data_IF_687819426127
#
_entry.id   IF_687819426127
#
_cell.length_a   1.000
_cell.length_b   1.000
_cell.length_c   1.000
_cell.angle_alpha   90.00
_cell.angle_beta   90.00
_cell.angle_gamma   90.00
#
_symmetry.space_group_name_H-M   'P 1'
#
loop_
_entity.id
_entity.type
_entity.pdbx_description
1 polymer ?
#
# COMPACT_ATOMS: atom_id res chain seq x y z
N UNK A 1 31.16 -20.63 28.66
CA UNK A 1 31.26 -20.04 27.34
C UNK A 1 31.03 -18.89 27.40
N UNK A 2 32.12 -18.16 26.45
CA UNK A 2 32.35 -16.80 26.41
C UNK A 2 31.20 -16.52 25.64
N UNK A 3 31.08 -14.95 25.66
CA UNK A 3 29.94 -14.28 25.28
C UNK A 3 30.57 -13.76 23.95
N UNK A 4 29.40 -14.34 23.00
CA UNK A 4 29.97 -13.75 21.50
C UNK A 4 29.99 -12.48 21.50
N UNK A 5 30.93 -11.41 20.90
CA UNK A 5 31.29 -10.31 20.31
C UNK A 5 31.05 -10.29 19.30
N UNK A 6 29.29 -9.80 19.19
CA UNK A 6 28.92 -9.17 17.89
C UNK A 6 29.91 -8.05 17.56
N UNK A 7 30.56 -7.84 16.89
CA UNK A 7 30.80 -7.23 15.61
C UNK A 7 30.61 -5.89 15.83
N UNK A 8 30.91 -5.11 16.72
CA UNK A 8 30.17 -3.54 17.06
C UNK A 8 31.67 -3.04 16.29
N UNK A 9 32.57 -3.20 15.58
CA UNK A 9 33.87 -2.66 15.16
C UNK A 9 33.37 -2.57 13.70
N UNK A 10 32.37 -2.87 12.55
CA UNK A 10 32.40 -2.30 11.62
C UNK A 10 31.34 -0.93 11.47
N UNK A 11 31.01 -0.39 12.20
CA UNK A 11 30.47 0.99 12.13
C UNK A 11 31.42 2.48 12.50
N UNK A 12 32.65 1.87 12.07
CA UNK A 12 33.88 2.78 12.02
C UNK A 12 33.81 3.45 10.38
N UNK A 13 33.89 2.66 9.68
CA UNK A 13 33.91 2.97 8.04
C UNK A 13 33.05 3.38 7.35
N UNK A 14 31.69 4.36 7.69
CA UNK A 14 30.56 5.19 7.40
C UNK A 14 30.90 6.28 7.94
N UNK A 15 31.01 7.43 7.09
CA UNK A 15 31.23 8.94 7.46
C UNK A 15 29.61 9.94 7.34
N UNK A 16 28.69 9.03 6.87
CA UNK A 16 27.03 9.71 7.49
C UNK A 16 26.06 8.51 7.19
N UNK A 17 24.97 8.80 8.13
CA UNK A 17 23.73 7.70 7.48
C UNK A 17 23.35 7.60 5.87
N UNK A 18 23.64 8.90 5.78
CA UNK A 18 23.08 8.70 3.97
C UNK A 18 24.02 7.93 3.08
N UNK A 19 25.36 7.91 2.70
CA UNK A 19 26.43 6.73 2.72
C UNK A 19 25.92 5.57 2.92
N UNK A 20 25.87 5.57 3.92
CA UNK A 20 25.72 3.71 4.43
C UNK A 20 24.52 3.78 4.22
N UNK A 21 23.20 4.07 3.80
CA UNK A 21 22.19 3.94 3.33
C UNK A 21 22.05 3.42 1.70
N UNK A 22 23.34 4.83 1.20
CA UNK A 22 23.52 4.22 -0.42
C UNK A 22 23.78 3.26 -0.78
N UNK A 23 25.53 2.64 -0.19
CA UNK A 23 25.91 1.17 -0.12
C UNK A 23 25.35 0.38 -0.22
N UNK A 24 24.39 0.41 1.06
CA UNK A 24 23.36 -0.96 1.15
C UNK A 24 22.54 -1.28 0.41
N UNK A 25 22.10 0.30 -0.51
CA UNK A 25 21.03 0.34 -1.20
C UNK A 25 21.49 -0.51 -1.94
N UNK A 26 22.71 -0.79 -2.56
CA UNK A 26 23.40 -1.25 -3.78
C UNK A 26 23.69 -3.00 -3.35
N UNK A 27 23.16 -3.50 -2.01
CA UNK A 27 23.80 -4.57 -1.34
C UNK A 27 22.55 -5.39 -1.82
N UNK A 28 22.53 -6.67 -2.78
CA UNK A 28 21.86 -7.86 -2.62
C UNK A 28 21.01 -8.36 -1.16
N UNK A 29 21.97 -8.46 -0.14
CA UNK A 29 21.57 -8.78 0.60
C UNK A 29 20.56 -8.20 1.61
N UNK A 30 20.38 -6.76 0.68
CA UNK A 30 19.87 -5.93 1.88
C UNK A 30 18.57 -5.69 0.92
N UNK A 31 18.50 -5.94 -0.23
CA UNK A 31 17.13 -5.94 -1.18
C UNK A 31 16.62 -7.15 -0.54
N UNK A 32 17.14 -8.02 -0.46
CA UNK A 32 16.21 -9.02 0.09
C UNK A 32 15.65 -8.92 1.28
N UNK A 33 16.43 -8.24 2.47
CA UNK A 33 16.05 -8.07 3.66
C UNK A 33 14.50 -6.77 3.51
N UNK A 34 14.97 -6.10 2.36
CA UNK A 34 13.56 -5.18 2.21
C UNK A 34 12.64 -5.85 1.61
N UNK A 35 13.10 -6.74 0.63
CA UNK A 35 12.10 -7.69 0.04
C UNK A 35 10.98 -8.64 1.31
N UNK A 36 11.47 -9.01 2.02
CA UNK A 36 11.20 -9.93 2.89
C UNK A 36 10.24 -9.03 4.10
N UNK A 37 10.69 -7.53 4.84
CA UNK A 37 10.12 -7.00 5.23
C UNK A 37 8.61 -6.04 4.60
N UNK A 38 8.96 -6.63 3.65
CA UNK A 38 8.37 -5.69 2.87
C UNK A 38 6.96 -6.15 2.05
N UNK A 39 7.41 -7.90 1.98
CA UNK A 39 6.34 -9.16 2.05
C UNK A 39 5.32 -9.20 3.39
N UNK A 40 6.02 -9.28 4.69
CA UNK A 40 5.86 -9.82 5.97
C UNK A 40 4.44 -8.48 6.22
N UNK A 41 4.82 -7.73 5.95
CA UNK A 41 4.16 -6.41 6.86
C UNK A 41 3.10 -5.75 5.96
N UNK A 42 3.61 -5.88 4.53
CA UNK A 42 2.85 -5.26 3.52
C UNK A 42 1.83 -6.07 2.50
N UNK A 43 2.84 -6.25 1.79
CA UNK A 43 2.24 -7.46 0.65
C UNK A 43 1.58 -8.61 0.88
N UNK A 44 1.66 -9.34 1.48
CA UNK A 44 0.84 -10.89 2.14
C UNK A 44 -0.43 -10.25 2.76
N UNK A 45 -0.27 -9.53 4.30
CA UNK A 45 -1.37 -8.97 4.41
C UNK A 45 -2.33 -8.48 3.36
N UNK A 46 -1.92 -7.25 1.99
CA UNK A 46 -2.55 -6.58 1.39
C UNK A 46 -3.85 -7.71 0.70
N UNK A 47 -2.24 -9.22 0.13
CA UNK A 47 -3.27 -10.23 -0.83
C UNK A 47 -4.30 -10.91 0.36
N UNK A 48 -4.00 -10.81 1.44
CA UNK A 48 -4.93 -12.36 2.27
C UNK A 48 -5.93 -11.24 2.34
N UNK A 49 -6.12 -9.97 2.67
CA UNK A 49 -7.01 -9.17 2.43
C UNK A 49 -7.99 -8.85 1.30
N UNK A 50 -7.66 -8.74 0.34
CA UNK A 50 -8.33 -8.84 -1.05
C UNK A 50 -8.94 -10.00 -1.15
N UNK A 51 -8.36 -11.03 -0.85
CA UNK A 51 -9.15 -12.39 -0.48
C UNK A 51 -10.33 -12.60 -0.24
N UNK A 52 -9.99 -12.06 1.01
CA UNK A 52 -10.88 -12.32 1.73
C UNK A 52 -12.09 -11.01 1.78
N UNK A 53 -12.16 -10.18 1.29
CA UNK A 53 -12.81 -9.36 0.10
C UNK A 53 -13.93 -10.10 -1.00
N UNK A 54 -13.04 -10.63 -1.15
CA UNK A 54 -13.58 -11.97 -2.67
C UNK A 54 -13.14 -10.92 -4.07
N UNK A 55 -11.96 -9.78 -3.74
CA UNK A 55 -11.72 -9.38 -4.87
C UNK A 55 -11.58 -9.94 -6.24
N UNK A 56 -11.71 -9.70 -7.86
CA UNK A 56 -11.31 -10.45 -8.37
C UNK A 56 -10.94 -9.11 -9.69
N UNK A 57 -10.82 -7.85 -9.10
CA UNK A 57 -10.65 -6.69 -10.33
C UNK A 57 -9.05 -6.61 -9.36
N UNK A 58 -8.50 -6.32 -10.37
CA UNK A 58 -6.64 -5.73 -9.65
C UNK A 58 -6.85 -4.63 -9.17
N UNK A 59 -7.58 -3.61 -10.07
CA UNK A 59 -8.06 -1.93 -8.96
C UNK A 59 -8.23 -2.42 -7.93
N UNK A 60 -9.05 -3.05 -7.54
CA UNK A 60 -10.14 -3.70 -6.32
C UNK A 60 -8.68 -4.22 -5.08
N UNK A 61 -8.06 -4.80 -5.75
CA UNK A 61 -6.91 -5.20 -5.11
C UNK A 61 -5.71 -4.29 -4.61
N UNK A 62 -5.15 -2.91 -5.79
CA UNK A 62 -4.90 -2.03 -5.62
C UNK A 62 -5.04 -1.25 -4.93
N UNK A 63 -6.18 -1.18 -3.91
CA UNK A 63 -6.64 0.15 -3.55
C UNK A 63 -7.01 -0.42 -1.70
N UNK A 64 -7.06 -1.68 -2.04
CA UNK A 64 -6.42 -2.71 -1.01
C UNK A 64 -4.81 -2.29 -0.24
N UNK A 65 -3.84 -2.84 -0.95
CA UNK A 65 -2.54 -2.82 -1.28
C UNK A 65 -2.43 -1.11 -0.48
N UNK A 66 -2.83 -0.43 -1.22
CA UNK A 66 -2.26 1.22 -1.42
C UNK A 66 -2.34 1.77 0.48
N UNK A 67 -3.71 0.84 0.89
CA UNK A 67 -3.97 0.74 2.41
C UNK A 67 -2.96 0.81 3.39
N UNK A 68 -2.60 -0.57 2.66
CA UNK A 68 -1.68 -1.22 3.50
C UNK A 68 -0.69 -0.68 4.30
N UNK A 69 0.45 -0.37 2.80
CA UNK A 69 1.11 0.81 2.12
C UNK A 69 1.42 2.15 3.45
N UNK A 70 0.17 2.66 3.25
CA UNK A 70 0.33 3.84 3.69
C UNK A 70 -0.69 4.01 5.13
N UNK A 71 -1.27 3.05 5.57
CA UNK A 71 -1.87 3.09 6.67
C UNK A 71 -1.92 1.97 7.55
N UNK A 72 -0.92 0.78 7.20
CA UNK A 72 -0.98 -0.31 8.07
C UNK A 72 -1.71 -1.24 7.43
N UNK A 73 -1.89 -2.55 7.70
CA UNK A 73 -3.01 -3.26 7.09
C UNK A 73 -4.76 -3.20 8.24
N UNK A 74 -4.13 -2.91 9.02
CA UNK A 74 -5.33 -2.78 10.23
C UNK A 74 -6.03 -1.11 9.53
N UNK A 75 -5.41 -0.50 8.82
CA UNK A 75 -6.32 1.09 8.40
C UNK A 75 -7.28 -0.17 7.39
N UNK A 76 -7.35 -1.25 7.07
CA UNK A 76 -8.87 -1.58 5.68
C UNK A 76 -10.01 -1.64 6.59
N UNK A 77 -9.80 -2.44 7.79
CA UNK A 77 -10.58 -2.64 8.53
C UNK A 77 -11.18 -1.59 8.76
N UNK A 78 -10.44 -0.45 9.28
CA UNK A 78 -11.03 0.68 9.83
C UNK A 78 -11.68 1.63 9.01
N UNK A 79 -11.25 1.67 7.59
CA UNK A 79 -12.35 2.17 6.48
C UNK A 79 -12.87 1.52 5.79
N UNK A 80 -13.53 0.06 6.27
CA UNK A 80 -14.71 -0.53 5.61
C UNK A 80 -15.97 -0.56 6.61
N UNK A 81 -15.16 -0.31 7.60
CA UNK A 81 -16.48 0.31 8.66
C UNK A 81 -17.47 1.51 8.63
N UNK A 82 -16.63 2.54 7.73
CA UNK A 82 -17.07 3.54 7.20
C UNK A 82 -18.15 3.66 6.32
N UNK A 83 -18.88 2.54 5.38
CA UNK A 83 -19.44 2.14 4.59
C UNK A 83 -20.49 1.15 4.59
N UNK A 84 -21.50 0.78 3.69
CA UNK A 84 -22.38 -0.14 4.04
C UNK A 84 -22.45 -1.25 3.11
N UNK A 85 -22.12 -0.83 1.34
CA UNK A 85 -21.86 -1.78 0.53
C UNK A 85 -20.94 -2.90 0.85
N UNK A 86 -21.78 -4.18 0.78
CA UNK A 86 -21.13 -5.61 0.80
C UNK A 86 -19.94 -6.09 0.07
N UNK A 87 -19.19 -6.80 0.70
CA UNK A 87 -18.27 -7.13 0.24
C UNK A 87 -18.53 -8.14 -1.08
N UNK A 88 -18.23 -8.48 -2.32
CA UNK A 88 -18.10 -9.56 -2.92
C UNK A 88 -17.77 -11.00 -2.73
N UNK A 89 -17.25 -11.31 -1.26
CA UNK A 89 -17.53 -12.56 -0.38
C UNK A 89 -18.80 -12.67 0.50
N UNK A 90 -19.28 -11.76 0.46
CA UNK A 90 -20.51 -11.70 1.47
C UNK A 90 -21.49 -11.23 -0.23
N UNK A 91 -21.96 -10.83 -0.65
CA UNK A 91 -22.90 -10.97 -2.32
C UNK A 91 -23.10 -10.12 -2.84
N UNK A 92 -22.04 -8.96 -2.18
CA UNK A 92 -22.35 -6.99 -2.71
C UNK A 92 -21.56 -7.56 -4.42
N UNK A 93 -21.78 -6.39 -5.05
CA UNK A 93 -21.04 -6.12 -6.20
C UNK A 93 -19.43 -5.06 -5.87
N UNK A 94 -18.62 -5.93 -6.16
CA UNK A 94 -17.31 -5.76 -6.36
C UNK A 94 -16.85 -4.11 -6.47
N UNK A 95 -17.56 -3.75 -7.76
CA UNK A 95 -17.22 -2.20 -8.25
C UNK A 95 -17.66 -1.16 -7.03
N UNK A 96 -19.26 -1.28 -6.91
CA UNK A 96 -19.80 -0.66 -5.65
C UNK A 96 -19.15 -0.47 -4.56
N UNK A 97 -18.74 -1.96 -4.09
CA UNK A 97 -17.95 -1.78 -2.74
C UNK A 97 -16.34 -1.10 -2.73
N UNK A 98 -15.99 -1.22 -3.67
CA UNK A 98 -14.52 -0.73 -4.06
C UNK A 98 -14.33 0.95 -4.75
N UNK A 99 -16.02 1.29 -5.01
CA UNK A 99 -16.55 2.79 -5.08
C UNK A 99 -16.44 3.22 -4.15
N UNK A 100 -17.54 2.77 -2.94
CA UNK A 100 -17.64 3.48 -1.37
C UNK A 100 -16.10 3.16 -0.49
N UNK A 101 -15.60 2.27 -0.63
CA UNK A 101 -14.23 2.40 0.13
C UNK A 101 -13.29 3.41 -0.45
N UNK A 102 -13.18 3.74 -1.74
CA UNK A 102 -12.40 4.32 -2.06
C UNK A 102 -13.18 6.06 -1.67
N UNK A 103 -14.58 6.15 -1.96
CA UNK A 103 -15.02 7.46 -1.10
C UNK A 103 -14.99 7.51 0.13
N UNK A 104 -15.03 6.49 1.24
CA UNK A 104 -14.88 6.67 2.57
C UNK A 104 -13.70 6.73 3.00
N UNK A 105 -12.42 6.21 2.25
CA UNK A 105 -11.33 6.48 2.33
C UNK A 105 -10.60 8.01 2.47
N UNK A 106 -11.09 8.44 0.88
CA UNK A 106 -10.65 9.92 0.57
C UNK A 106 -11.70 10.99 1.39
N UNK A 107 -12.59 10.73 2.17
CA UNK A 107 -13.09 11.52 3.56
C UNK A 107 -12.65 11.66 4.71
N UNK A 108 -12.01 10.47 4.80
CA UNK A 108 -10.84 9.90 6.12
C UNK A 108 -9.75 11.18 5.97
N UNK A 109 -9.03 10.63 4.56
CA UNK A 109 -8.02 11.61 4.28
C UNK A 109 -8.05 13.36 4.44
N UNK A 110 -8.91 13.53 4.00
CA UNK A 110 -9.36 15.16 3.56
C UNK A 110 -10.04 15.70 4.97
N UNK A 111 -10.68 14.61 5.68
CA UNK A 111 -11.29 15.37 7.19
C UNK A 111 -10.21 14.77 8.19
N UNK A 112 -9.25 14.33 8.28
CA UNK A 112 -8.60 13.88 9.17
C UNK A 112 -7.98 14.51 10.55
N UNK A 113 -7.64 14.75 11.68
CA UNK A 113 -7.43 15.40 12.25
C UNK A 113 -5.93 15.81 12.58
N UNK A 114 -4.66 15.17 11.30
CA UNK A 114 -3.57 15.11 11.12
C UNK A 114 -3.83 16.01 9.81
N UNK A 115 -3.60 16.85 9.68
CA UNK A 115 -3.45 17.89 8.22
C UNK A 115 -2.53 16.88 7.48
N UNK A 116 -1.41 16.87 7.73
CA UNK A 116 -0.42 16.13 6.72
C UNK A 116 -1.03 15.06 5.75
N UNK A 117 -1.79 14.22 6.33
CA UNK A 117 -2.82 13.64 5.44
C UNK A 117 -3.65 13.56 4.49
N UNK A 118 -4.18 15.08 4.64
CA UNK A 118 -4.77 16.06 3.52
C UNK A 118 -4.19 15.69 1.94
N UNK A 119 -3.06 16.31 2.14
CA UNK A 119 -1.83 16.41 1.01
C UNK A 119 -1.97 15.24 0.23
N UNK A 120 -2.44 13.71 1.07
CA UNK A 120 -2.42 12.08 0.24
C UNK A 120 -3.87 12.10 -0.29
N UNK A 121 -4.66 12.91 -0.09
CA UNK A 121 -6.25 12.82 -0.97
C UNK A 121 -5.84 12.01 -2.42
N UNK A 122 -4.61 12.89 -3.11
CA UNK A 122 -4.81 12.50 -4.80
C UNK A 122 -5.07 11.17 -5.11
N UNK A 123 -4.16 10.35 -3.77
CA UNK A 123 -4.34 8.41 -3.93
C UNK A 123 -5.75 7.91 -4.29
N UNK A 124 -6.70 8.51 -3.32
CA UNK A 124 -8.09 8.46 -3.87
C UNK A 124 -8.48 8.85 -5.04
N UNK A 125 -8.23 10.19 -5.44
CA UNK A 125 -8.53 10.67 -6.82
C UNK A 125 -7.92 10.32 -8.20
N UNK A 126 -7.43 9.41 -7.70
CA UNK A 126 -5.89 8.46 -8.51
C UNK A 126 -7.15 7.42 -8.99
N UNK A 127 -7.44 6.23 -7.72
CA UNK A 127 -8.09 5.37 -8.34
C UNK A 127 -9.30 5.62 -8.52
N UNK A 128 -10.24 6.95 -8.49
CA UNK A 128 -11.68 7.58 -8.74
C UNK A 128 -11.63 7.47 -10.52
N UNK A 129 -10.04 8.23 -10.79
CA UNK A 129 -10.03 8.46 -12.79
C UNK A 129 -9.97 6.88 -12.95
N UNK A 130 -9.10 6.09 -12.57
CA UNK A 130 -9.20 4.67 -12.85
C UNK A 130 -10.44 4.18 -13.08
N UNK A 131 -11.29 4.05 -12.23
CA UNK A 131 -12.25 3.18 -11.97
C UNK A 131 -13.16 3.74 -12.99
N UNK A 132 -13.57 5.30 -13.49
CA UNK A 132 -14.41 6.15 -13.86
C UNK A 132 -13.77 5.88 -15.24
N UNK A 133 -12.61 5.69 -15.86
CA UNK A 133 -11.55 5.15 -16.97
C UNK A 133 -12.30 3.50 -17.34
N UNK A 134 -13.20 2.67 -16.66
CA UNK A 134 -12.85 1.34 -16.15
C UNK A 134 -11.61 0.82 -16.57
N UNK A 135 -10.62 1.24 -15.97
CA UNK A 135 -9.21 0.38 -15.40
C UNK A 135 -8.89 -0.73 -14.88
N UNK A 136 -10.37 -1.21 -14.84
CA UNK A 136 -10.55 -2.75 -13.33
C UNK A 136 -9.48 -3.53 -13.48
N UNK A 137 -8.84 -3.72 -14.53
CA UNK A 137 -7.84 -5.30 -14.83
C UNK A 137 -6.26 -4.46 -14.84
N UNK A 138 -6.18 -2.66 -15.02
CA UNK A 138 -4.80 -2.18 -14.78
C UNK A 138 -4.20 -2.67 -15.79
N UNK A 139 -4.61 -3.26 -17.00
CA UNK A 139 -3.99 -3.29 -18.40
C UNK A 139 -3.15 -1.89 -18.64
N UNK A 140 -1.97 -2.19 -19.23
CA UNK A 140 -0.75 -1.16 -20.03
C UNK A 140 -1.87 -0.79 -21.18
N UNK A 141 -1.70 0.11 -22.16
CA UNK A 141 -0.96 1.42 -20.98
C UNK A 141 -1.90 2.37 -20.64
N UNK A 142 -1.80 2.63 -19.30
CA UNK A 142 -2.74 3.35 -18.17
C UNK A 142 -1.21 4.47 -17.92
N UNK A 143 -2.17 5.62 -17.84
CA UNK A 143 -1.91 6.79 -16.82
C UNK A 143 -2.39 6.80 -16.31
N UNK A 144 -1.12 7.39 -14.85
CA UNK A 144 -1.34 7.73 -13.66
C UNK A 144 -0.89 9.11 -13.12
N UNK A 145 -1.69 10.29 -12.96
CA UNK A 145 -1.13 11.27 -12.56
C UNK A 145 -0.57 11.97 -13.58
N UNK A 146 -0.69 11.95 -15.27
CA UNK A 146 0.21 12.29 -16.32
C UNK A 146 1.94 11.66 -16.71
N UNK A 147 1.91 10.48 -15.55
CA UNK A 147 3.13 9.62 -15.89
C UNK A 147 2.32 8.32 -16.74
N UNK A 148 3.07 8.19 -17.99
CA UNK A 148 2.17 6.70 -18.57
C UNK A 148 3.03 5.81 -18.04
N UNK A 149 2.26 4.58 -18.20
CA UNK A 149 2.75 3.02 -17.53
C UNK A 149 2.68 2.33 -18.77
N UNK A 150 3.55 1.71 -19.88
CA UNK A 150 3.28 0.84 -20.80
C UNK A 150 3.77 -0.41 -20.50
#
# INVERSE_FOLDING_TARGET
MAPRQRDRQRHAEFATPVEYTALAGADPVMHRAQDEVFAEHYFTPAVNIANQVGAVHALTALIIYDTCIHSGPGGVAMIRNMFAAKSPANGGDEKEWARSYVNARRNWLATHKLTVLHATVYRMDTMKQLMDAGSWSLATPLTVRGVKIA
#
